data_IF_657071298654
#
_entry.id   IF_657071298654
#
_cell.length_a   1.000
_cell.length_b   1.000
_cell.length_c   1.000
_cell.angle_alpha   90.00
_cell.angle_beta   90.00
_cell.angle_gamma   90.00
#
_symmetry.space_group_name_H-M   'P 1'
#
loop_
_entity.id
_entity.type
_entity.pdbx_description
1 polymer ?
#
# COMPACT_ATOMS: atom_id res chain seq x y z
N UNK A 1 -7.78 48.74 -43.97
CA UNK A 1 -8.11 47.36 -44.20
C UNK A 1 -6.66 46.86 -43.44
N UNK A 2 -6.54 46.93 -41.87
CA UNK A 2 -5.61 46.82 -41.20
C UNK A 2 -5.49 45.54 -40.61
N UNK A 3 -4.20 44.83 -40.88
CA UNK A 3 -4.38 43.20 -40.48
C UNK A 3 -3.05 43.63 -39.14
N UNK A 4 -3.95 43.42 -37.93
CA UNK A 4 -3.24 43.38 -36.75
C UNK A 4 -2.47 41.72 -36.73
N UNK A 5 -1.07 41.85 -36.29
CA UNK A 5 -0.84 40.59 -36.31
C UNK A 5 -0.67 40.16 -34.26
N UNK A 6 -1.01 39.12 -34.29
CA UNK A 6 -1.39 38.63 -33.06
C UNK A 6 0.00 37.57 -32.61
N UNK A 7 0.26 37.98 -31.39
CA UNK A 7 1.49 37.94 -30.96
C UNK A 7 1.28 36.90 -30.23
N UNK A 8 1.47 35.10 -30.06
CA UNK A 8 1.30 34.49 -28.93
C UNK A 8 1.59 34.40 -27.22
N UNK A 9 1.14 35.24 -26.18
CA UNK A 9 1.91 35.37 -24.94
C UNK A 9 1.91 34.19 -24.73
N UNK A 10 3.21 33.49 -24.32
CA UNK A 10 3.87 32.41 -23.48
C UNK A 10 3.25 32.54 -22.20
N UNK A 11 2.19 32.19 -21.30
CA UNK A 11 2.12 31.44 -20.02
C UNK A 11 3.03 31.31 -19.69
N UNK A 12 3.72 31.97 -18.72
CA UNK A 12 4.73 30.98 -17.48
C UNK A 12 4.09 30.45 -16.69
N UNK A 13 4.47 29.07 -17.11
CA UNK A 13 4.13 27.60 -16.29
C UNK A 13 5.11 27.88 -15.34
N UNK A 14 4.79 28.58 -13.90
CA UNK A 14 5.63 28.91 -12.62
C UNK A 14 4.71 28.30 -11.56
N UNK A 15 5.18 27.34 -10.83
CA UNK A 15 4.45 26.69 -9.43
C UNK A 15 3.26 26.26 -8.96
N UNK A 16 2.92 25.32 -9.62
CA UNK A 16 1.89 24.74 -8.59
C UNK A 16 3.53 24.35 -6.78
N UNK A 17 3.52 25.29 -6.58
CA UNK A 17 4.19 24.95 -4.91
C UNK A 17 3.02 24.97 -4.11
N UNK A 18 2.57 23.80 -3.70
CA UNK A 18 1.96 22.96 -2.68
C UNK A 18 1.35 24.60 -1.63
N UNK A 19 0.53 25.09 -1.88
CA UNK A 19 0.42 26.03 -0.01
C UNK A 19 -0.09 24.73 1.02
N UNK A 20 0.76 24.63 1.45
CA UNK A 20 0.75 23.50 2.81
C UNK A 20 0.42 24.88 3.76
N UNK A 21 -1.31 25.17 4.17
CA UNK A 21 -1.37 25.86 4.76
C UNK A 21 -1.06 25.54 6.42
N UNK A 22 -0.29 26.70 7.27
CA UNK A 22 0.57 26.33 7.92
C UNK A 22 -1.08 26.09 9.55
N UNK A 23 -1.06 24.71 9.94
CA UNK A 23 -2.20 24.50 10.63
C UNK A 23 -2.00 25.22 11.71
N UNK A 24 -2.45 26.81 11.63
CA UNK A 24 -2.77 27.41 12.36
C UNK A 24 -4.17 26.85 13.04
N UNK A 25 -4.40 26.71 14.81
CA UNK A 25 -5.17 26.30 15.37
C UNK A 25 -6.94 26.70 14.98
N UNK A 26 -7.51 26.21 14.27
CA UNK A 26 -9.00 25.78 13.89
C UNK A 26 -9.54 26.20 15.36
N UNK A 27 -9.75 26.91 15.92
CA UNK A 27 -10.64 26.97 17.11
C UNK A 27 -12.42 26.50 16.96
N UNK A 28 -12.31 25.32 16.57
CA UNK A 28 -13.78 24.58 17.01
C UNK A 28 -14.64 25.17 18.31
N UNK A 29 -15.44 25.99 17.51
CA UNK A 29 -16.23 26.65 19.06
C UNK A 29 -17.31 25.53 19.11
N UNK A 30 -17.36 24.20 19.63
CA UNK A 30 -17.97 23.06 20.43
C UNK A 30 -18.72 23.63 21.10
N UNK A 31 -19.89 24.13 21.69
CA UNK A 31 -20.73 24.47 22.56
C UNK A 31 -21.65 23.16 22.76
N UNK A 32 -20.61 21.84 23.38
CA UNK A 32 -21.22 20.61 24.58
C UNK A 32 -21.12 20.63 25.20
N UNK A 33 -21.78 20.91 26.15
CA UNK A 33 -21.55 21.13 27.97
C UNK A 33 -21.08 19.57 28.11
N UNK A 34 -19.37 19.64 28.72
CA UNK A 34 -18.78 18.29 29.30
C UNK A 34 -19.50 17.59 30.62
N UNK A 35 -20.99 17.01 29.73
CA UNK A 35 -21.57 15.83 30.65
C UNK A 35 -20.83 14.91 31.34
N UNK A 36 -19.46 14.32 31.28
CA UNK A 36 -19.45 12.78 31.32
C UNK A 36 -17.86 12.62 31.25
N UNK A 37 -16.94 13.11 32.41
CA UNK A 37 -15.67 12.86 32.54
C UNK A 37 -15.11 11.45 32.94
N UNK A 38 -16.06 10.33 31.99
CA UNK A 38 -15.00 8.97 31.70
C UNK A 38 -13.68 9.33 30.83
N UNK A 39 -12.76 9.94 31.45
CA UNK A 39 -11.48 9.92 30.79
C UNK A 39 -11.22 8.57 30.27
N UNK A 40 -11.53 8.63 29.28
CA UNK A 40 -11.00 7.46 28.63
C UNK A 40 -9.51 7.13 28.34
N UNK A 41 -9.11 6.01 29.08
CA UNK A 41 -7.91 5.88 29.42
C UNK A 41 -7.37 5.70 27.76
N UNK A 42 -6.73 6.84 27.34
CA UNK A 42 -5.96 6.95 26.12
C UNK A 42 -4.77 5.98 26.32
N UNK A 43 -5.20 4.67 25.41
CA UNK A 43 -4.25 3.47 25.72
C UNK A 43 -2.59 4.11 24.80
N UNK A 44 -1.60 4.08 25.80
CA UNK A 44 -0.57 4.42 24.67
C UNK A 44 -0.29 4.05 23.46
N UNK A 45 0.28 4.88 22.62
CA UNK A 45 0.01 4.54 21.17
C UNK A 45 1.51 3.59 20.70
N UNK A 46 0.53 2.41 20.23
CA UNK A 46 1.24 1.51 19.56
C UNK A 46 1.53 1.67 18.33
N UNK A 47 3.33 1.71 17.95
CA UNK A 47 3.87 1.96 16.41
C UNK A 47 3.44 1.51 15.57
N UNK A 48 3.26 -0.06 15.92
CA UNK A 48 3.10 -1.19 15.52
C UNK A 48 1.79 -0.79 14.18
N UNK A 49 0.66 -0.20 14.79
CA UNK A 49 -0.68 0.04 14.72
C UNK A 49 -0.83 1.15 13.69
N UNK A 50 0.17 1.91 13.62
CA UNK A 50 0.34 3.31 13.08
C UNK A 50 1.28 3.32 12.33
N UNK A 51 2.59 4.05 12.35
CA UNK A 51 3.34 4.43 12.09
C UNK A 51 4.18 3.32 10.73
N UNK A 52 4.71 2.53 11.68
CA UNK A 52 5.01 0.86 11.08
C UNK A 52 4.08 0.13 9.84
N UNK A 53 3.08 0.17 10.06
CA UNK A 53 2.33 -0.16 8.86
C UNK A 53 2.16 0.88 8.18
N UNK A 54 1.77 1.82 8.36
CA UNK A 54 1.69 2.92 7.22
C UNK A 54 3.27 2.62 6.35
N UNK A 55 4.33 3.22 7.10
CA UNK A 55 5.63 2.78 6.43
C UNK A 55 5.91 1.58 5.30
N UNK A 56 5.17 0.42 5.54
CA UNK A 56 5.60 -0.82 5.19
C UNK A 56 4.40 -0.71 4.05
N UNK A 57 3.65 -0.31 4.48
CA UNK A 57 2.41 -0.39 3.11
C UNK A 57 2.71 0.28 1.64
N UNK A 58 3.44 1.47 2.22
CA UNK A 58 3.95 2.17 1.50
C UNK A 58 5.05 1.55 0.45
N UNK A 59 6.05 1.37 1.74
CA UNK A 59 7.59 0.76 0.93
C UNK A 59 6.72 -0.35 -0.51
N UNK A 60 5.77 -1.28 0.42
CA UNK A 60 5.78 -2.73 -0.54
C UNK A 60 5.25 -1.91 -1.45
N UNK A 61 4.12 -1.13 -1.51
CA UNK A 61 3.55 -0.62 -2.88
C UNK A 61 4.95 -0.07 -3.96
N UNK A 62 5.30 0.65 -3.18
CA UNK A 62 6.46 1.48 -3.93
C UNK A 62 7.54 0.37 -4.79
N UNK A 63 7.85 -0.65 -4.22
CA UNK A 63 8.90 -1.81 -4.48
C UNK A 63 8.18 -2.56 -5.55
N UNK A 64 6.49 -2.73 -5.52
CA UNK A 64 5.68 -3.59 -6.42
C UNK A 64 5.84 -3.00 -7.86
N UNK A 65 5.74 -1.73 -7.88
CA UNK A 65 5.36 -0.67 -9.24
C UNK A 65 6.97 -0.86 -9.96
N UNK A 66 7.79 -1.15 -9.67
CA UNK A 66 8.77 -1.53 -10.68
C UNK A 66 9.44 -2.97 -10.80
N UNK A 67 8.87 -3.45 -9.78
CA UNK A 67 8.74 -5.06 -10.02
C UNK A 67 7.88 -5.71 -11.12
N UNK A 68 7.02 -5.14 -10.70
CA UNK A 68 5.71 -5.85 -11.91
C UNK A 68 6.26 -4.76 -13.18
N UNK A 69 6.38 -3.75 -13.34
CA UNK A 69 7.23 -3.54 -14.21
C UNK A 69 8.19 -3.99 -15.22
N UNK A 70 9.21 -4.31 -14.12
CA UNK A 70 10.48 -5.15 -14.70
C UNK A 70 9.98 -6.93 -15.55
N UNK A 71 9.39 -7.71 -14.47
CA UNK A 71 8.65 -8.56 -15.17
C UNK A 71 8.32 -8.04 -16.56
N UNK A 72 7.34 -6.92 -17.36
CA UNK A 72 6.75 -7.13 -18.20
C UNK A 72 7.86 -6.78 -19.29
N UNK A 73 8.98 -6.06 -19.07
CA UNK A 73 9.69 -5.75 -19.85
C UNK A 73 10.86 -6.65 -19.99
N UNK A 74 11.33 -7.24 -19.13
CA UNK A 74 11.88 -8.28 -19.58
C UNK A 74 11.84 -9.89 -19.22
N UNK A 75 10.48 -9.60 -19.17
CA UNK A 75 9.90 -11.42 -19.03
C UNK A 75 10.62 -12.58 -17.63
N UNK A 76 10.65 -13.25 -17.76
CA UNK A 76 10.72 -13.74 -16.52
C UNK A 76 12.27 -14.28 -16.32
N UNK A 77 12.58 -13.99 -14.60
CA UNK A 77 13.58 -13.97 -14.25
C UNK A 77 14.08 -14.38 -12.88
N UNK A 78 14.64 -15.49 -12.41
CA UNK A 78 14.55 -15.73 -10.68
C UNK A 78 14.88 -14.68 -9.81
N UNK A 79 15.31 -13.87 -10.18
CA UNK A 79 15.82 -12.76 -8.95
C UNK A 79 14.59 -11.69 -8.92
N UNK A 80 13.52 -11.20 -10.02
CA UNK A 80 12.57 -10.83 -10.05
C UNK A 80 11.48 -11.56 -9.35
N UNK A 81 11.47 -12.50 -10.03
CA UNK A 81 10.04 -13.50 -9.37
C UNK A 81 10.59 -13.97 -8.14
N UNK A 82 11.67 -14.60 -7.49
CA UNK A 82 11.70 -14.40 -5.90
C UNK A 82 11.62 -13.26 -5.43
N UNK A 83 11.70 -12.50 -6.13
CA UNK A 83 11.39 -11.01 -5.14
C UNK A 83 9.73 -10.57 -4.90
N UNK A 84 9.50 -10.59 -6.13
CA UNK A 84 7.66 -10.59 -6.55
C UNK A 84 7.51 -11.39 -5.26
N UNK A 85 7.92 -12.59 -5.19
CA UNK A 85 7.02 -13.65 -4.73
C UNK A 85 7.10 -13.30 -2.89
N UNK A 86 8.41 -12.64 -2.74
CA UNK A 86 7.94 -11.96 -1.30
C UNK A 86 7.14 -10.97 -1.30
N UNK A 87 7.32 -9.97 -2.15
CA UNK A 87 6.58 -8.38 -1.75
C UNK A 87 5.36 -8.77 -1.74
N UNK A 88 4.77 -9.40 -2.65
CA UNK A 88 3.51 -9.58 -2.93
C UNK A 88 2.67 -10.00 -2.04
N UNK A 89 3.22 -10.93 -1.40
CA UNK A 89 2.11 -12.14 0.28
C UNK A 89 2.71 -10.92 0.90
N UNK A 90 3.47 -10.32 1.09
CA UNK A 90 3.76 -9.74 2.29
C UNK A 90 3.04 -7.81 2.22
N UNK A 91 2.97 -7.58 0.86
CA UNK A 91 1.56 -5.98 0.96
C UNK A 91 0.23 -7.06 1.29
N UNK A 92 -0.35 -8.25 0.60
CA UNK A 92 -1.13 -8.56 0.63
C UNK A 92 -1.35 -9.09 2.58
N UNK A 93 -0.20 -9.40 3.15
CA UNK A 93 -0.65 -9.77 4.58
C UNK A 93 -0.73 -8.24 5.26
N UNK A 94 -0.70 -7.50 5.07
CA UNK A 94 -0.87 -6.34 5.72
C UNK A 94 -2.42 -5.61 6.05
N UNK A 95 -3.45 -6.71 5.57
CA UNK A 95 -4.81 -6.41 5.38
C UNK A 95 -5.53 -6.51 6.74
N UNK A 96 -6.34 -5.43 7.40
CA UNK A 96 -6.64 -5.38 8.48
C UNK A 96 -7.97 -6.20 8.35
N UNK A 97 -8.15 -6.86 9.52
CA UNK A 97 -9.65 -7.55 10.29
C UNK A 97 -10.12 -6.73 11.79
N UNK A 98 -11.08 -6.28 11.57
CA UNK A 98 -11.46 -5.13 12.70
C UNK A 98 -12.02 -6.30 13.72
N UNK A 99 -11.66 -6.47 14.49
CA UNK A 99 -12.04 -7.43 15.85
C UNK A 99 -12.89 -6.99 16.39
N UNK A 100 -13.61 -6.07 16.86
CA UNK A 100 -14.71 -4.78 17.38
C UNK A 100 -15.81 -5.53 16.18
N UNK A 101 -15.88 -5.78 15.21
CA UNK A 101 -17.24 -5.84 14.70
C UNK A 101 -17.09 -7.84 14.20
N UNK A 102 -15.80 -8.43 14.53
CA UNK A 102 -16.32 -9.86 14.60
C UNK A 102 -14.99 -10.68 15.42
N UNK A 103 -15.77 -10.47 17.24
CA UNK A 103 -14.74 -11.41 17.60
C UNK A 103 -14.41 -12.42 17.97
N UNK A 104 -15.73 -13.23 17.31
CA UNK A 104 -14.91 -14.64 17.47
C UNK A 104 -14.10 -15.21 15.93
N UNK A 105 -14.80 -14.66 14.41
CA UNK A 105 -14.14 -14.92 13.81
C UNK A 105 -12.75 -14.07 12.92
N UNK A 106 -12.87 -13.31 13.47
CA UNK A 106 -11.53 -12.33 13.42
C UNK A 106 -10.65 -12.84 14.08
N UNK A 107 -10.61 -13.61 15.38
CA UNK A 107 -9.71 -14.46 15.80
C UNK A 107 -9.14 -15.95 14.79
N UNK A 108 -9.85 -16.35 14.14
CA UNK A 108 -9.73 -17.40 13.21
C UNK A 108 -9.58 -16.43 11.73
N UNK A 109 -9.80 -15.53 11.48
CA UNK A 109 -8.81 -15.14 10.20
C UNK A 109 -7.69 -15.02 10.11
N UNK A 110 -6.96 -13.87 11.50
CA UNK A 110 -5.96 -13.58 11.92
C UNK A 110 -5.27 -14.88 11.76
N UNK A 111 -5.14 -16.06 13.00
CA UNK A 111 -4.67 -17.29 12.31
C UNK A 111 -4.74 -17.88 10.62
N UNK A 112 -5.40 -18.06 10.72
CA UNK A 112 -5.64 -18.59 8.97
C UNK A 112 -4.73 -17.65 8.20
N UNK A 113 -4.54 -15.98 8.03
CA UNK A 113 -3.84 -15.10 7.51
C UNK A 113 -2.49 -15.36 7.52
N UNK A 114 -2.18 -15.60 8.72
CA UNK A 114 -0.74 -15.94 9.20
C UNK A 114 -0.04 -17.35 8.84
N UNK A 115 -1.07 -18.23 8.95
CA UNK A 115 -0.75 -19.32 8.05
C UNK A 115 -1.19 -19.37 6.83
N UNK A 116 -1.68 -18.56 5.60
CA UNK A 116 -1.83 -18.52 4.39
C UNK A 116 -0.72 -17.74 3.68
N UNK A 117 -0.41 -16.32 4.96
CA UNK A 117 0.66 -15.87 4.33
C UNK A 117 2.45 -16.86 4.00
N UNK A 118 2.36 -17.81 5.10
CA UNK A 118 3.37 -18.67 5.31
C UNK A 118 3.71 -19.35 4.75
N UNK A 119 1.76 -20.20 3.90
CA UNK A 119 1.90 -21.42 3.14
C UNK A 119 2.33 -20.33 1.56
N UNK A 120 2.27 -19.88 1.42
CA UNK A 120 2.26 -18.69 -0.02
C UNK A 120 3.17 -18.67 -0.14
N UNK A 121 4.23 -17.93 1.03
CA UNK A 121 5.68 -17.80 1.31
C UNK A 121 6.77 -18.93 0.49
N UNK A 122 6.55 -20.13 1.50
CA UNK A 122 7.27 -21.46 1.17
C UNK A 122 6.51 -22.07 -0.37
N UNK A 123 5.18 -21.44 -0.88
CA UNK A 123 4.86 -22.56 -2.11
C UNK A 123 5.45 -21.70 -3.07
N UNK A 124 5.83 -19.95 -3.05
CA UNK A 124 6.36 -18.87 -4.22
C UNK A 124 8.02 -19.85 -4.01
N UNK A 125 9.05 -19.89 -2.63
CA UNK A 125 9.85 -20.21 -2.57
C UNK A 125 9.91 -21.75 -3.42
N UNK A 126 9.53 -22.67 -3.12
CA UNK A 126 9.32 -23.96 -4.05
C UNK A 126 8.75 -23.58 -5.64
N UNK A 127 7.99 -22.99 -6.26
CA UNK A 127 7.93 -22.72 -7.34
C UNK A 127 9.21 -22.10 -8.12
N UNK A 128 9.74 -21.15 -7.37
CA UNK A 128 10.98 -20.32 -7.69
C UNK A 128 12.37 -21.51 -7.74
N UNK A 129 12.43 -21.90 -6.96
CA UNK A 129 13.51 -22.69 -6.92
C UNK A 129 13.74 -24.39 -7.32
N UNK A 130 12.58 -25.32 -7.74
CA UNK A 130 12.69 -26.25 -7.52
C UNK A 130 11.22 -26.19 -9.11
N UNK A 131 10.79 -25.51 -9.79
CA UNK A 131 9.54 -25.24 -10.71
C UNK A 131 10.42 -24.17 -11.48
N UNK A 132 9.60 -23.53 -12.92
CA UNK A 132 10.02 -22.76 -13.21
C UNK A 132 9.94 -21.57 -13.43
N UNK A 133 9.58 -21.06 -12.22
CA UNK A 133 9.38 -19.65 -11.95
C UNK A 133 7.58 -19.36 -11.97
N UNK A 134 7.50 -18.44 -10.98
CA UNK A 134 6.22 -17.82 -11.03
C UNK A 134 5.64 -16.78 -12.27
N UNK A 135 6.27 -16.23 -12.67
CA UNK A 135 5.90 -15.51 -14.06
C UNK A 135 5.96 -16.03 -15.03
N UNK A 136 6.94 -17.35 -15.47
CA UNK A 136 6.89 -18.11 -16.38
C UNK A 136 5.98 -19.22 -15.99
N UNK A 137 5.41 -19.77 -14.79
CA UNK A 137 4.20 -20.33 -14.64
C UNK A 137 2.85 -19.67 -14.77
N UNK A 138 2.31 -18.27 -15.03
CA UNK A 138 1.61 -17.61 -15.78
C UNK A 138 1.75 -17.62 -16.62
N UNK A 139 2.91 -17.10 -17.60
CA UNK A 139 3.00 -17.46 -19.25
C UNK A 139 2.16 -18.65 -19.97
N UNK A 140 2.74 -19.87 -18.88
CA UNK A 140 2.24 -21.33 -19.84
C UNK A 140 0.60 -21.05 -19.40
N UNK A 141 0.21 -20.66 -18.27
CA UNK A 141 -1.33 -20.59 -17.46
C UNK A 141 -1.95 -20.08 -18.92
N UNK A 142 -1.22 -18.94 -19.05
CA UNK A 142 -2.24 -17.67 -19.94
C UNK A 142 -2.13 -18.29 -21.76
N UNK A 143 -1.39 -18.80 -22.12
CA UNK A 143 -0.59 -19.61 -23.07
C UNK A 143 -1.79 -20.93 -23.72
N UNK A 144 -2.48 -21.25 -22.16
CA UNK A 144 -3.02 -22.95 -22.47
C UNK A 144 -4.75 -22.48 -23.24
#
# INVERSE_FOLDING_TARGET
MALRLSTPAFRSAARIVARQQPMGLVKIHSSVSAKNNSASVSHAPDRLHGSYHWDLERGATVALVPLMAAQFAFGASPITDTLLGVVLPLHVHMDYFNARKAPIIGKAMTVTLYAATAGVLVGCYQINTNDVGLTELISRIWTA
#
